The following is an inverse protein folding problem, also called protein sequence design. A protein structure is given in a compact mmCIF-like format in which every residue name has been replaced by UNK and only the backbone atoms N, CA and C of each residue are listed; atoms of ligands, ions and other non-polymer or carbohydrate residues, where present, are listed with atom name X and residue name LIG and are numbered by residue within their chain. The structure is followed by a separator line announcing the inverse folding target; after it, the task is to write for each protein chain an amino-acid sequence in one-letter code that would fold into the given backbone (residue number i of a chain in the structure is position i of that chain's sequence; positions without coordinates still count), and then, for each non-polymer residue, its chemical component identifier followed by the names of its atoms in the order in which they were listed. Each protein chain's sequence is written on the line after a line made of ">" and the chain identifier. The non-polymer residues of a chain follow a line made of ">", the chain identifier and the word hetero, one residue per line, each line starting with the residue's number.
data_IF_561471070804
#
_entry.id   IF_561471070804
#
_cell.length_a   1.000
_cell.length_b   1.000
_cell.length_c   1.000
_cell.angle_alpha   90.00
_cell.angle_beta   90.00
_cell.angle_gamma   90.00
#
_symmetry.space_group_name_H-M   'P 1'
#
loop_
_entity.id
_entity.type
_entity.pdbx_description
1 polymer ?
#
# COMPACT_ATOMS: atom_id res chain seq x y z
N UNK A 1 -49.73 -4.72 21.86
CA UNK A 1 -49.34 -5.55 20.60
C UNK A 1 -47.99 -5.12 20.48
N UNK A 2 -47.17 -4.51 21.21
CA UNK A 2 -46.19 -4.10 20.87
C UNK A 2 -44.94 -4.72 21.79
N UNK A 3 -45.11 -5.65 22.82
CA UNK A 3 -44.54 -6.72 23.63
C UNK A 3 -44.13 -7.91 22.54
N UNK A 4 -44.79 -8.45 22.04
CA UNK A 4 -44.22 -9.19 20.96
C UNK A 4 -43.08 -9.35 19.91
N UNK A 5 -42.74 -8.07 19.78
CA UNK A 5 -41.75 -8.13 19.02
C UNK A 5 -40.07 -7.66 19.59
N UNK A 6 -40.02 -7.98 21.03
CA UNK A 6 -39.17 -7.86 21.77
C UNK A 6 -38.73 -9.29 22.25
N UNK A 7 -39.28 -10.45 21.84
CA UNK A 7 -39.06 -11.80 22.25
C UNK A 7 -38.46 -11.89 21.11
N UNK A 8 -38.60 -11.55 19.88
CA UNK A 8 -37.95 -12.13 18.63
C UNK A 8 -36.67 -11.74 18.44
N UNK A 9 -36.13 -10.63 19.08
CA UNK A 9 -34.61 -10.72 18.99
C UNK A 9 -33.33 -10.96 20.26
N UNK A 10 -34.22 -12.26 20.97
CA UNK A 10 -33.42 -12.81 21.62
C UNK A 10 -32.82 -14.47 21.29
N UNK A 11 -33.58 -14.64 20.22
CA UNK A 11 -33.07 -15.90 19.31
C UNK A 11 -32.36 -15.84 18.05
N UNK A 12 -32.10 -14.78 17.89
CA UNK A 12 -30.64 -14.07 16.75
C UNK A 12 -29.66 -14.80 16.71
N UNK A 13 -28.89 -15.66 16.44
CA UNK A 13 -27.57 -15.96 16.73
C UNK A 13 -26.41 -15.45 16.85
N UNK A 14 -25.86 -15.18 17.83
CA UNK A 14 -24.58 -13.94 18.85
C UNK A 14 -24.05 -13.00 17.29
N UNK A 15 -23.82 -13.60 16.14
CA UNK A 15 -23.14 -13.53 15.02
C UNK A 15 -24.49 -12.78 14.02
N UNK A 16 -25.48 -12.96 14.39
CA UNK A 16 -26.01 -11.96 13.27
C UNK A 16 -26.89 -10.65 14.34
N UNK A 17 -26.35 -10.82 15.35
CA UNK A 17 -26.80 -9.64 16.06
C UNK A 17 -25.52 -8.24 16.23
N UNK A 18 -24.33 -8.64 15.95
CA UNK A 18 -23.22 -8.28 15.27
C UNK A 18 -23.58 -7.68 14.10
N UNK A 19 -23.56 -8.13 13.20
CA UNK A 19 -24.22 -7.83 11.90
C UNK A 19 -25.48 -6.67 12.03
N UNK A 20 -26.02 -6.76 12.67
CA UNK A 20 -27.07 -5.41 12.87
C UNK A 20 -26.54 -4.48 13.14
N UNK A 21 -25.63 -4.90 14.44
CA UNK A 21 -25.10 -3.34 15.21
C UNK A 21 -24.27 -2.94 14.05
N UNK A 22 -23.07 -3.40 13.49
CA UNK A 22 -22.81 -2.78 12.96
C UNK A 22 -23.04 -2.04 11.19
N UNK A 23 -24.58 -2.71 10.79
CA UNK A 23 -24.86 -2.11 9.87
C UNK A 23 -25.38 -0.94 9.87
N UNK A 24 -26.16 -0.64 11.33
CA UNK A 24 -26.29 0.55 11.71
C UNK A 24 -25.57 1.73 12.00
N UNK A 25 -24.26 1.11 12.51
CA UNK A 25 -23.38 1.99 12.34
C UNK A 25 -22.64 2.58 11.61
N UNK A 26 -22.97 1.77 10.36
CA UNK A 26 -22.63 2.09 8.71
C UNK A 26 -23.88 3.13 8.07
N UNK A 27 -24.59 2.88 8.57
CA UNK A 27 -26.13 3.94 8.08
C UNK A 27 -25.79 5.06 8.82
N UNK A 28 -25.62 4.98 9.87
CA UNK A 28 -25.09 6.22 10.91
C UNK A 28 -24.30 7.71 10.33
N UNK A 29 -22.85 6.56 9.83
CA UNK A 29 -21.70 7.19 9.45
C UNK A 29 -22.28 7.53 8.28
N UNK A 30 -22.92 7.10 6.99
CA UNK A 30 -23.61 7.82 5.82
C UNK A 30 -24.56 8.88 5.64
N UNK A 31 -25.19 8.71 6.69
CA UNK A 31 -25.70 9.76 7.28
C UNK A 31 -25.05 10.98 7.67
N UNK A 32 -24.27 11.40 8.59
CA UNK A 32 -23.66 12.17 9.15
C UNK A 32 -22.48 12.70 7.76
N UNK A 33 -21.95 11.74 6.81
CA UNK A 33 -21.33 12.18 5.98
C UNK A 33 -22.28 12.85 4.42
N UNK A 34 -23.24 12.68 4.76
CA UNK A 34 -24.31 13.48 3.62
C UNK A 34 -24.87 14.60 4.08
N UNK A 35 -25.13 14.55 5.50
CA UNK A 35 -24.74 16.12 6.23
C UNK A 35 -23.84 16.98 6.01
N UNK A 36 -22.69 16.29 6.57
CA UNK A 36 -21.16 16.64 6.07
C UNK A 36 -21.19 17.33 4.61
N UNK A 37 -21.60 16.56 3.90
CA UNK A 37 -21.35 17.12 2.39
C UNK A 37 -22.08 18.08 1.60
N UNK A 38 -23.69 18.18 2.64
CA UNK A 38 -24.62 19.28 2.39
C UNK A 38 -24.59 20.41 2.76
N UNK A 39 -23.35 20.32 3.98
CA UNK A 39 -23.88 21.72 5.28
C UNK A 39 -22.60 22.24 5.12
N UNK A 40 -21.58 21.63 4.00
CA UNK A 40 -19.98 22.19 4.30
C UNK A 40 -19.53 22.63 2.99
N UNK A 41 -20.34 23.39 1.94
CA UNK A 41 -19.40 24.19 0.82
C UNK A 41 -18.38 25.03 1.46
N UNK A 42 -17.24 24.99 0.99
CA UNK A 42 -15.82 25.18 1.01
C UNK A 42 -14.39 24.96 1.85
N UNK A 43 -13.89 24.03 1.60
CA UNK A 43 -12.22 24.50 0.93
C UNK A 43 -11.45 23.71 0.44
N UNK A 44 -10.75 24.41 -1.05
CA UNK A 44 -9.78 23.57 -1.58
C UNK A 44 -9.04 22.16 -1.46
N UNK A 45 -9.67 21.26 -2.70
CA UNK A 45 -8.94 20.32 -4.02
C UNK A 45 -7.79 20.93 -3.87
N UNK A 46 -6.74 21.04 -3.52
CA UNK A 46 -5.14 21.31 -4.07
C UNK A 46 -4.97 20.84 -5.52
N UNK A 47 -5.05 21.54 -6.85
CA UNK A 47 -5.09 21.51 -8.08
C UNK A 47 -3.51 21.03 -8.30
N UNK A 48 -3.11 19.76 -8.75
CA UNK A 48 -1.81 19.04 -9.20
C UNK A 48 -1.19 20.09 -10.24
N UNK A 49 -0.26 21.34 -9.48
CA UNK A 49 0.49 21.99 -10.30
C UNK A 49 1.53 20.72 -11.01
N UNK A 50 1.42 21.59 -12.39
CA UNK A 50 2.45 20.60 -13.17
C UNK A 50 4.05 20.77 -12.76
N UNK A 51 4.61 19.55 -13.05
CA UNK A 51 6.12 19.77 -12.68
C UNK A 51 6.98 20.48 -13.89
N UNK A 52 7.54 21.35 -13.13
CA UNK A 52 9.19 22.33 -13.65
C UNK A 52 9.98 21.29 -13.82
N UNK A 53 10.73 21.37 -14.48
CA UNK A 53 11.38 20.96 -15.50
C UNK A 53 12.47 21.77 -14.81
N UNK A 54 13.92 20.12 -14.53
CA UNK A 54 15.17 20.46 -14.34
C UNK A 54 16.23 21.84 -14.73
N UNK A 55 16.98 22.40 -13.30
CA UNK A 55 17.89 23.43 -13.79
C UNK A 55 18.49 23.66 -12.14
N UNK A 56 19.32 23.05 -12.40
CA UNK A 56 21.06 23.13 -11.27
C UNK A 56 21.23 24.51 -10.22
N UNK A 57 21.78 23.57 -9.21
CA UNK A 57 22.64 24.59 -7.74
C UNK A 57 22.81 25.71 -8.50
N UNK A 58 22.27 26.38 -7.04
CA UNK A 58 23.24 27.72 -6.66
C UNK A 58 22.59 28.03 -5.05
N UNK A 59 23.25 28.19 -4.52
CA UNK A 59 22.84 28.94 -2.99
C UNK A 59 22.66 30.43 -3.46
N UNK A 60 21.71 30.70 -2.47
CA UNK A 60 21.71 32.31 -2.08
C UNK A 60 20.58 32.72 -2.09
N UNK A 61 20.30 33.85 -0.48
CA UNK A 61 19.39 34.54 -0.37
C UNK A 61 17.76 34.57 -0.28
N UNK A 62 17.30 34.78 1.00
CA UNK A 62 16.60 35.73 1.17
C UNK A 62 15.26 35.54 0.17
N UNK A 63 13.81 35.22 0.54
CA UNK A 63 12.55 36.29 0.90
C UNK A 63 11.63 35.64 1.62
N UNK A 64 11.10 36.42 2.72
CA UNK A 64 9.85 36.15 3.47
C UNK A 64 8.39 36.17 2.11
N UNK A 65 8.09 35.08 3.18
CA UNK A 65 5.92 35.87 2.85
C UNK A 65 5.15 35.07 4.17
N UNK A 66 5.00 36.17 4.40
CA UNK A 66 3.50 36.09 5.45
C UNK A 66 2.24 35.12 5.39
N UNK A 67 1.85 34.09 6.32
CA UNK A 67 0.65 34.43 6.06
C UNK A 67 -0.02 33.52 7.93
N UNK A 68 -0.41 34.20 8.42
CA UNK A 68 -0.56 34.78 10.19
C UNK A 68 -2.62 33.88 9.72
N UNK A 69 -3.03 32.85 10.18
CA UNK A 69 -4.21 32.68 10.45
C UNK A 69 -4.58 32.44 11.73
N UNK A 70 -5.06 33.19 12.50
CA UNK A 70 -5.37 33.31 13.83
C UNK A 70 -7.06 32.81 13.89
N UNK A 71 -7.07 31.37 14.76
CA UNK A 71 -8.55 31.31 15.28
C UNK A 71 -8.69 32.33 16.41
N UNK A 72 -10.09 33.00 16.47
CA UNK A 72 -10.85 33.40 16.79
C UNK A 72 -11.33 32.92 18.04
N UNK A 73 -11.27 32.99 19.20
CA UNK A 73 -11.83 32.78 20.47
C UNK A 73 -13.01 33.39 20.72
N UNK A 74 -14.23 33.18 21.22
CA UNK A 74 -15.71 33.53 21.51
C UNK A 74 -15.52 34.53 22.81
N UNK A 75 -15.67 36.07 22.95
CA UNK A 75 -15.87 36.79 23.90
C UNK A 75 -17.07 36.26 25.27
N UNK A 76 -16.39 36.10 26.78
CA UNK A 76 -17.25 36.27 27.38
C UNK A 76 -17.15 37.85 27.88
N UNK A 77 -18.57 38.32 27.97
CA UNK A 77 -19.10 39.58 28.33
C UNK A 77 -18.76 39.80 29.47
N UNK A 78 -18.74 40.85 30.40
CA UNK A 78 -18.54 41.43 31.62
C UNK A 78 -19.76 41.44 32.42
N UNK A 79 -19.97 41.45 33.89
CA UNK A 79 -20.47 42.18 34.91
C UNK A 79 -19.92 42.54 35.83
N UNK A 80 -19.71 44.30 35.66
CA UNK A 80 -18.69 44.53 36.96
C UNK A 80 -18.40 44.35 38.30
N UNK A 81 -17.46 45.11 39.15
CA UNK A 81 -17.40 45.88 39.97
C UNK A 81 -15.72 46.55 39.63
N UNK A 82 -16.06 47.89 40.33
CA UNK A 82 -15.24 48.74 40.30
C UNK A 82 -14.01 48.58 41.81
N UNK A 83 -13.00 48.96 42.03
CA UNK A 83 -11.65 49.18 42.56
C UNK A 83 -10.62 49.07 41.99
N UNK A 84 -10.08 50.18 41.76
CA UNK A 84 -8.08 50.13 41.85
C UNK A 84 -7.77 50.18 43.45
N UNK A 85 -6.70 49.58 43.82
CA UNK A 85 -5.32 50.44 43.31
C UNK A 85 -4.15 49.81 42.86
N UNK A 86 -3.85 50.70 42.16
CA UNK A 86 -2.32 50.05 41.17
C UNK A 86 -1.06 50.17 42.21
N UNK A 87 -0.63 49.00 42.02
CA UNK A 87 0.71 48.47 42.44
C UNK A 87 1.29 46.93 42.15
N UNK A 88 -0.19 46.08 41.87
CA UNK A 88 0.20 45.04 41.27
C UNK A 88 0.39 44.57 39.91
N UNK A 89 -0.14 45.57 39.32
CA UNK A 89 -0.16 45.20 37.92
C UNK A 89 1.01 44.90 36.77
N UNK A 90 2.32 45.28 37.58
CA UNK A 90 3.67 44.65 36.80
C UNK A 90 3.81 43.74 37.00
N UNK A 91 3.68 42.94 38.35
CA UNK A 91 4.13 41.49 38.58
C UNK A 91 3.16 41.04 37.77
N UNK A 92 2.06 40.77 37.79
CA UNK A 92 0.65 40.28 37.34
C UNK A 92 1.22 40.31 35.62
N UNK A 93 1.93 41.77 35.36
CA UNK A 93 1.78 41.20 33.70
C UNK A 93 3.43 40.61 33.08
N UNK A 94 4.38 40.46 34.50
CA UNK A 94 5.36 39.23 34.14
C UNK A 94 5.49 38.39 34.40
N UNK A 95 3.98 37.51 35.23
CA UNK A 95 3.96 36.69 35.61
C UNK A 95 3.08 35.83 33.79
N UNK A 96 2.25 36.98 33.45
CA UNK A 96 1.39 36.43 32.13
C UNK A 96 2.67 36.34 31.04
N UNK A 97 3.74 37.51 30.90
CA UNK A 97 4.52 36.94 30.26
C UNK A 97 5.56 35.22 30.23
N UNK A 98 5.94 35.55 31.33
CA UNK A 98 6.22 34.10 31.88
C UNK A 98 5.71 33.28 31.32
N UNK A 99 4.49 32.85 31.68
CA UNK A 99 3.29 32.31 30.50
C UNK A 99 3.22 31.73 29.57
N UNK A 100 3.29 32.90 28.20
CA UNK A 100 3.19 33.21 27.43
C UNK A 100 4.46 32.44 26.97
N UNK A 101 5.88 33.08 27.18
CA UNK A 101 7.17 32.46 27.10
C UNK A 101 7.48 30.74 27.48
N UNK A 102 6.53 30.32 28.36
CA UNK A 102 6.47 28.89 28.64
C UNK A 102 5.98 27.95 27.57
N UNK A 103 4.65 28.86 27.26
CA UNK A 103 3.50 28.03 26.18
C UNK A 103 4.21 28.48 24.68
N UNK A 104 5.15 29.40 24.52
CA UNK A 104 5.62 29.28 22.85
C UNK A 104 7.09 28.55 23.31
N UNK A 105 8.05 28.15 23.96
CA UNK A 105 8.59 27.44 24.06
C UNK A 105 8.57 25.66 23.86
N UNK A 106 7.07 25.60 24.97
CA UNK A 106 6.38 24.22 24.46
C UNK A 106 5.62 23.69 23.48
N UNK A 107 5.30 25.15 22.49
CA UNK A 107 5.12 24.63 21.03
C UNK A 107 6.24 24.50 20.11
N UNK A 108 7.20 25.20 20.29
CA UNK A 108 8.60 25.43 19.60
C UNK A 108 9.05 23.65 19.56
N UNK A 109 9.01 23.22 21.39
CA UNK A 109 9.67 21.99 21.58
C UNK A 109 8.71 21.23 20.67
N UNK A 110 7.67 20.87 20.74
CA UNK A 110 6.73 20.32 19.98
C UNK A 110 6.83 20.33 18.46
N UNK A 111 7.23 21.14 17.58
CA UNK A 111 7.03 21.21 16.54
C UNK A 111 8.51 20.53 16.53
N UNK A 112 9.56 21.12 16.93
CA UNK A 112 10.91 20.13 16.93
C UNK A 112 11.15 18.80 16.64
N UNK A 113 10.39 17.96 17.95
CA UNK A 113 9.86 17.15 17.43
C UNK A 113 9.29 16.40 16.64
N UNK A 114 8.55 16.99 16.36
CA UNK A 114 7.56 16.81 14.67
C UNK A 114 8.85 16.34 13.37
N UNK A 115 9.61 17.36 13.40
CA UNK A 115 10.49 17.86 12.52
C UNK A 115 11.67 16.40 12.63
N UNK A 116 12.10 16.01 13.66
CA UNK A 116 12.97 15.56 13.79
C UNK A 116 12.80 14.03 13.58
N UNK A 117 10.96 13.73 14.42
CA UNK A 117 10.20 12.52 13.55
C UNK A 117 10.55 12.04 12.31
N UNK A 118 10.00 13.42 11.33
CA UNK A 118 10.36 13.20 9.97
C UNK A 118 11.35 13.58 9.03
N UNK A 119 12.58 13.84 10.11
CA UNK A 119 13.77 13.93 9.71
C UNK A 119 14.37 12.23 9.45
N UNK A 120 13.92 12.04 10.66
CA UNK A 120 14.52 10.40 11.15
C UNK A 120 13.47 9.17 9.82
N UNK A 121 12.40 9.83 9.38
CA UNK A 121 11.29 9.14 8.33
C UNK A 121 11.90 8.96 7.31
N UNK A 122 11.96 10.36 6.67
CA UNK A 122 12.94 10.48 5.48
C UNK A 122 14.72 10.02 5.70
N UNK A 123 15.03 9.82 6.57
CA UNK A 123 16.33 9.11 6.56
C UNK A 123 16.25 7.57 6.21
N UNK A 124 15.18 6.92 6.76
CA UNK A 124 14.94 5.73 7.05
C UNK A 124 14.61 5.28 5.88
N UNK A 125 13.76 6.03 5.00
CA UNK A 125 13.05 6.17 3.52
C UNK A 125 14.36 5.49 2.67
N UNK A 126 15.08 6.68 2.55
CA UNK A 126 15.83 7.18 1.69
C UNK A 126 16.95 5.80 1.89
N UNK A 127 17.52 5.35 3.04
CA UNK A 127 18.37 4.22 3.24
C UNK A 127 17.41 3.37 2.69
N UNK A 128 15.98 2.40 2.87
CA UNK A 128 15.44 1.44 2.29
C UNK A 128 16.03 2.10 0.50
N UNK A 129 15.67 2.59 -0.16
CA UNK A 129 15.60 3.42 -1.23
C UNK A 129 16.86 2.95 -1.67
N UNK A 130 17.72 3.01 -1.24
CA UNK A 130 19.32 2.57 -1.24
C UNK A 130 19.45 1.45 -1.21
N UNK A 131 19.38 0.60 -0.39
CA UNK A 131 19.53 -0.65 -0.35
C UNK A 131 18.94 -1.15 -1.03
N UNK A 132 17.20 -1.40 -1.46
CA UNK A 132 16.41 -1.32 -2.44
C UNK A 132 17.40 -1.97 -3.75
N UNK A 133 17.93 -0.24 -3.91
CA UNK A 133 18.37 -0.03 -5.38
C UNK A 133 19.45 -1.19 -5.79
N UNK A 134 20.84 -0.99 -4.28
CA UNK A 134 21.72 -1.90 -4.64
C UNK A 134 21.48 -3.33 -4.84
N UNK A 135 20.44 -4.12 -3.92
CA UNK A 135 19.93 -5.46 -4.33
C UNK A 135 19.30 -5.38 -5.88
N UNK A 136 18.41 -4.40 -6.51
CA UNK A 136 17.86 -4.54 -7.68
C UNK A 136 19.37 -4.77 -8.69
N UNK A 137 19.98 -3.66 -8.87
CA UNK A 137 21.48 -3.44 -9.72
C UNK A 137 22.24 -5.16 -9.49
N UNK A 138 22.53 -5.84 -8.08
CA UNK A 138 23.02 -7.02 -8.20
C UNK A 138 22.49 -8.06 -8.72
N UNK A 139 21.57 -8.10 -8.73
CA UNK A 139 20.19 -9.17 -8.74
C UNK A 139 20.44 -9.15 -10.37
N UNK A 140 20.48 -8.08 -10.84
CA UNK A 140 20.61 -7.45 -12.48
C UNK A 140 21.77 -8.11 -12.98
N UNK A 141 23.15 -7.73 -12.26
CA UNK A 141 24.40 -8.55 -12.32
C UNK A 141 24.14 -9.74 -12.76
N UNK A 142 23.82 -10.45 -11.48
CA UNK A 142 23.95 -11.61 -11.21
C UNK A 142 22.80 -12.42 -12.22
N UNK A 143 22.10 -12.24 -12.71
CA UNK A 143 21.12 -12.65 -13.83
C UNK A 143 21.78 -12.23 -15.17
N UNK A 144 22.59 -11.33 -15.74
CA UNK A 144 23.22 -10.39 -17.05
C UNK A 144 24.28 -11.99 -17.02
N UNK A 145 25.43 -12.41 -15.78
CA UNK A 145 25.77 -12.97 -15.71
C UNK A 145 25.49 -14.61 -16.18
N UNK A 146 24.17 -15.30 -15.39
CA UNK A 146 24.51 -16.64 -16.24
C UNK A 146 23.66 -16.35 -18.21
N UNK A 147 23.40 -15.53 -18.47
CA UNK A 147 23.26 -15.08 -19.76
C UNK A 147 24.39 -14.82 -20.90
N UNK A 148 25.70 -14.33 -20.19
CA UNK A 148 27.39 -14.56 -20.51
C UNK A 148 28.09 -15.42 -20.08
N UNK A 149 27.67 -16.61 -19.26
CA UNK A 149 28.60 -18.04 -19.13
C UNK A 149 28.40 -18.23 -20.45
N UNK A 150 29.68 -18.47 -20.83
CA UNK A 150 30.14 -19.50 -22.05
C UNK A 150 29.68 -20.53 -21.90
N UNK A 151 29.03 -20.92 -22.79
CA UNK A 151 28.33 -22.99 -22.55
C UNK A 151 29.96 -23.56 -22.49
N UNK A 152 29.80 -24.46 -20.99
CA UNK A 152 30.86 -25.40 -20.59
C UNK A 152 31.02 -26.61 -21.76
N UNK A 153 32.50 -26.48 -22.43
CA UNK A 153 32.81 -27.76 -23.38
C UNK A 153 32.16 -28.85 -22.53
N UNK A 154 31.46 -28.94 -24.11
CA UNK A 154 30.45 -30.24 -24.64
C UNK A 154 31.74 -31.29 -23.96
N UNK A 155 31.38 -31.61 -22.76
CA UNK A 155 31.87 -33.32 -22.71
C UNK A 155 31.09 -34.53 -23.27
N UNK A 156 31.65 -35.24 -23.84
CA UNK A 156 31.28 -36.30 -24.88
C UNK A 156 30.31 -37.27 -23.59
N UNK A 157 29.01 -37.64 -24.03
CA UNK A 157 28.42 -38.13 -23.70
C UNK A 157 29.18 -39.68 -23.41
N UNK A 158 29.88 -40.20 -23.39
CA UNK A 158 30.57 -41.66 -23.71
C UNK A 158 30.83 -42.17 -22.24
N UNK A 159 30.68 -41.40 -21.53
CA UNK A 159 31.47 -42.13 -19.81
C UNK A 159 30.32 -42.52 -18.88
N UNK A 160 28.65 -42.13 -18.61
CA UNK A 160 28.40 -42.35 -17.93
C UNK A 160 27.26 -43.52 -18.29
N UNK A 161 27.68 -44.67 -19.02
CA UNK A 161 26.85 -45.93 -19.51
C UNK A 161 27.84 -46.94 -19.42
N UNK A 162 29.14 -47.09 -18.46
CA UNK A 162 29.66 -47.65 -18.19
C UNK A 162 29.76 -48.19 -16.42
N UNK A 163 28.68 -47.22 -15.47
CA UNK A 163 29.06 -47.48 -13.96
C UNK A 163 27.87 -48.74 -13.93
N UNK A 164 26.72 -48.61 -14.51
CA UNK A 164 25.50 -49.44 -14.63
C UNK A 164 25.39 -50.76 -14.84
N UNK A 165 27.09 -51.60 -15.26
CA UNK A 165 26.61 -53.02 -15.56
C UNK A 165 27.16 -53.66 -14.46
N UNK A 166 28.04 -53.24 -13.49
CA UNK A 166 28.48 -53.96 -12.14
C UNK A 166 27.87 -53.92 -11.13
N UNK A 167 27.43 -55.18 -10.51
CA UNK A 167 26.50 -55.53 -9.36
C UNK A 167 25.45 -54.98 -8.79
N UNK A 168 24.04 -55.62 -8.95
CA UNK A 168 23.52 -56.31 -8.23
C UNK A 168 22.82 -55.51 -6.95
N UNK A 169 21.77 -55.57 -6.62
CA UNK A 169 20.71 -54.49 -5.67
C UNK A 169 19.45 -54.54 -5.80
N UNK A 170 18.78 -55.89 -5.79
CA UNK A 170 17.25 -55.55 -5.72
C UNK A 170 17.00 -54.64 -5.21
N UNK A 171 16.38 -53.36 -5.58
CA UNK A 171 15.92 -52.31 -4.34
C UNK A 171 14.31 -51.56 -4.88
N UNK A 172 13.62 -52.33 -4.00
CA UNK A 172 12.15 -51.41 -4.74
C UNK A 172 11.96 -49.99 -4.29
N UNK A 173 11.73 -49.06 -4.91
CA UNK A 173 11.83 -47.73 -4.83
C UNK A 173 10.67 -47.10 -5.37
N UNK A 174 9.60 -46.80 -4.82
CA UNK A 174 8.52 -46.17 -4.97
C UNK A 174 8.52 -44.94 -4.54
N UNK A 175 8.58 -43.69 -5.76
CA UNK A 175 8.20 -42.35 -5.28
C UNK A 175 7.57 -41.45 -6.66
N UNK A 176 6.57 -41.25 -6.64
CA UNK A 176 5.32 -40.13 -6.78
C UNK A 176 5.48 -39.54 -8.43
N UNK A 177 4.63 -39.79 -9.20
CA UNK A 177 4.95 -38.66 -10.35
C UNK A 177 4.61 -37.80 -10.31
N UNK A 178 5.78 -36.96 -10.91
CA UNK A 178 5.46 -35.38 -11.22
C UNK A 178 4.41 -35.46 -12.04
N UNK A 179 3.49 -34.74 -11.64
CA UNK A 179 2.15 -34.12 -12.21
C UNK A 179 2.95 -33.44 -13.37
N UNK A 180 3.33 -33.44 -14.68
CA UNK A 180 3.78 -32.68 -15.58
C UNK A 180 2.13 -31.87 -16.27
N UNK A 181 2.15 -30.81 -15.95
CA UNK A 181 0.63 -30.06 -16.44
C UNK A 181 1.51 -29.87 -18.01
N UNK A 182 0.72 -30.72 -19.00
CA UNK A 182 1.16 -30.72 -19.90
C UNK A 182 0.60 -29.04 -21.10
N UNK A 183 1.93 -28.49 -21.10
CA UNK A 183 2.17 -27.59 -21.64
C UNK A 183 1.42 -27.28 -23.07
N UNK A 184 0.24 -27.25 -23.01
CA UNK A 184 -0.23 -27.30 -24.36
C UNK A 184 0.24 -25.82 -25.53
N UNK A 185 0.59 -26.07 -26.71
CA UNK A 185 0.88 -24.72 -27.57
C UNK A 185 0.21 -23.75 -27.70
N UNK A 186 0.57 -22.81 -26.52
CA UNK A 186 -0.50 -21.33 -27.01
C UNK A 186 -0.06 -20.41 -25.35
N UNK A 187 0.83 -19.55 -26.54
CA UNK A 187 1.52 -18.54 -25.65
C UNK A 187 1.67 -18.33 -23.93
N UNK A 188 2.37 -18.73 -23.70
CA UNK A 188 2.74 -19.27 -22.11
C UNK A 188 2.81 -17.98 -21.36
N UNK A 189 1.58 -17.28 -20.67
CA UNK A 189 1.26 -16.33 -20.04
C UNK A 189 1.78 -16.74 -18.95
N UNK A 190 2.61 -16.19 -17.94
CA UNK A 190 3.35 -16.07 -16.51
C UNK A 190 2.61 -15.14 -15.78
N UNK A 191 1.86 -15.64 -14.42
CA UNK A 191 1.03 -14.80 -13.75
C UNK A 191 2.49 -14.57 -12.92
N UNK A 192 2.91 -13.49 -12.39
CA UNK A 192 3.80 -13.08 -11.76
C UNK A 192 3.57 -12.69 -10.18
N UNK A 193 2.29 -11.69 -10.08
CA UNK A 193 1.69 -11.28 -8.75
C UNK A 193 -0.04 -11.64 -9.12
N UNK A 194 -0.51 -11.41 -7.71
CA UNK A 194 -2.01 -11.61 -7.39
C UNK A 194 -2.41 -10.34 -6.23
N UNK A 195 -2.38 -9.14 -6.40
CA UNK A 195 -3.22 -8.88 -5.73
C UNK A 195 -4.87 -8.33 -5.65
N UNK A 196 -5.16 -8.01 -4.78
CA UNK A 196 -6.66 -7.23 -4.13
C UNK A 196 -6.59 -6.14 -3.30
N UNK A 197 -7.16 -5.11 -4.06
CA UNK A 197 -7.08 -3.58 -3.87
C UNK A 197 -8.18 -3.14 -4.37
N UNK A 198 -8.80 -2.20 -2.99
CA UNK A 198 -10.30 -1.62 -3.36
C UNK A 198 -11.21 -2.56 -3.65
N UNK A 199 -11.04 -4.00 -3.07
CA UNK A 199 -12.47 -4.40 -3.52
C UNK A 199 -12.47 -5.49 -4.97
N UNK A 200 -11.06 -5.65 -5.41
CA UNK A 200 -11.22 -5.96 -6.83
C UNK A 200 -9.75 -6.63 -6.85
N UNK A 201 -9.84 -7.69 -7.41
CA UNK A 201 -8.67 -8.53 -7.90
C UNK A 201 -7.73 -7.87 -9.12
N UNK A 202 -6.49 -7.94 -8.77
CA UNK A 202 -5.81 -7.18 -10.17
C UNK A 202 -4.37 -8.28 -10.22
N UNK A 203 -4.03 -8.46 -11.14
CA UNK A 203 -2.86 -9.37 -11.66
C UNK A 203 -1.96 -8.56 -12.21
N UNK A 204 -0.60 -8.96 -12.35
CA UNK A 204 0.59 -8.64 -12.88
C UNK A 204 0.76 -10.02 -13.97
N UNK A 205 0.38 -10.20 -15.39
CA UNK A 205 0.78 -11.11 -16.00
C UNK A 205 2.23 -10.97 -17.02
N UNK A 206 3.19 -11.94 -16.78
CA UNK A 206 4.30 -11.85 -18.03
C UNK A 206 4.08 -12.12 -19.07
N UNK A 207 4.56 -11.58 -20.57
CA UNK A 207 4.62 -12.93 -21.78
C UNK A 207 5.77 -11.69 -22.58
N UNK A 208 6.90 -12.63 -22.81
CA UNK A 208 7.99 -12.08 -23.82
C UNK A 208 8.28 -10.88 -23.25
N UNK A 209 8.47 -11.09 -21.69
CA UNK A 209 9.33 -10.01 -21.08
C UNK A 209 8.84 -8.83 -20.76
N UNK A 210 7.79 -8.70 -21.10
CA UNK A 210 6.91 -7.31 -21.19
C UNK A 210 5.47 -8.16 -20.06
N UNK A 211 5.14 -6.90 -19.20
CA UNK A 211 4.24 -7.04 -18.00
C UNK A 211 2.78 -6.93 -18.42
N UNK A 212 2.22 -6.75 -18.23
CA UNK A 212 0.50 -6.53 -18.10
C UNK A 212 -0.18 -6.59 -17.12
N UNK A 213 -0.81 -5.19 -16.42
CA UNK A 213 -1.41 -5.58 -15.45
C UNK A 213 -3.37 -5.48 -16.28
N UNK A 214 -3.42 -6.43 -15.14
CA UNK A 214 -5.01 -6.98 -15.79
C UNK A 214 -5.94 -7.02 -14.75
N UNK A 215 -7.10 -6.66 -14.99
CA UNK A 215 -8.49 -7.07 -14.50
C UNK A 215 -9.49 -7.97 -14.61
N UNK A 216 -10.34 -8.06 -14.24
CA UNK A 216 -11.18 -9.36 -14.63
C UNK A 216 -12.20 -8.26 -15.94
N UNK A 217 -12.11 -8.60 -16.89
CA UNK A 217 -12.80 -8.44 -18.37
C UNK A 217 -11.45 -7.97 -19.23
N UNK A 218 -10.20 -7.84 -18.98
CA UNK A 218 -9.19 -7.27 -19.91
C UNK A 218 -9.14 -7.92 -20.95
N UNK A 219 -8.91 -8.02 -21.99
CA UNK A 219 -8.22 -8.57 -23.19
C UNK A 219 -6.63 -8.15 -23.27
N UNK A 220 -6.58 -9.35 -23.31
CA UNK A 220 -4.77 -9.41 -23.63
C UNK A 220 -4.44 -9.79 -25.14
N UNK A 221 -3.76 -7.91 -25.26
CA UNK A 221 -3.15 -8.10 -26.17
C UNK A 221 -2.51 -9.06 -27.29
N UNK A 222 -1.96 -10.13 -26.92
CA UNK A 222 -1.30 -11.26 -27.95
C UNK A 222 -1.57 -12.12 -28.50
N UNK A 223 -2.61 -12.59 -27.87
CA UNK A 223 -3.90 -13.65 -28.50
C UNK A 223 -5.71 -13.54 -28.06
N UNK A 224 -5.99 -12.44 -28.12
CA UNK A 224 -7.35 -11.62 -27.79
C UNK A 224 -7.50 -12.51 -26.48
N UNK A 225 -7.11 -13.25 -25.33
CA UNK A 225 -7.72 -14.00 -24.47
C UNK A 225 -8.17 -12.89 -23.41
N UNK A 226 -9.38 -13.23 -22.83
CA UNK A 226 -10.48 -12.07 -22.28
C UNK A 226 -9.82 -12.73 -20.38
N UNK A 227 -9.77 -11.78 -19.80
CA UNK A 227 -9.48 -12.20 -17.85
C UNK A 227 -10.82 -12.51 -17.63
N UNK A 228 -11.51 -13.96 -16.98
CA UNK A 228 -12.82 -14.23 -16.56
C UNK A 228 -12.54 -14.33 -15.13
N UNK A 229 -11.43 -14.31 -14.37
CA UNK A 229 -11.62 -14.32 -12.75
C UNK A 229 -10.09 -13.96 -12.81
N UNK A 230 -9.88 -13.47 -11.32
CA UNK A 230 -8.49 -13.63 -10.93
C UNK A 230 -9.05 -13.57 -9.16
N UNK A 231 -7.83 -14.61 -9.13
CA UNK A 231 -8.31 -15.50 -7.66
C UNK A 231 -6.70 -15.69 -7.24
N UNK A 232 -6.71 -15.52 -5.74
CA UNK A 232 -5.50 -16.29 -5.05
C UNK A 232 -3.97 -17.01 -5.55
N UNK A 233 -5.41 -18.01 -6.16
CA UNK A 233 -4.50 -19.23 -6.99
C UNK A 233 -3.68 -18.68 -8.48
N UNK A 234 -4.29 -17.54 -9.07
CA UNK A 234 -3.95 -17.18 -10.17
C UNK A 234 -5.00 -17.39 -11.05
N UNK A 235 -5.03 -17.00 -12.80
CA UNK A 235 -5.98 -16.05 -13.23
C UNK A 235 -6.25 -16.97 -14.21
N UNK A 236 -8.07 -17.06 -14.60
CA UNK A 236 -8.62 -17.63 -15.53
C UNK A 236 -8.95 -16.80 -16.91
N UNK A 237 -7.93 -17.53 -17.84
CA UNK A 237 -8.26 -16.75 -19.47
C UNK A 237 -9.57 -17.49 -20.23
N UNK A 238 -10.15 -16.80 -21.01
CA UNK A 238 -10.62 -17.19 -22.06
C UNK A 238 -10.35 -17.07 -23.34
N UNK A 239 -10.25 -18.07 -24.31
CA UNK A 239 -9.73 -17.92 -25.50
C UNK A 239 -10.95 -19.15 -26.53
N UNK A 240 -11.46 -18.40 -27.20
CA UNK A 240 -11.98 -19.33 -28.41
C UNK A 240 -13.40 -20.02 -27.58
N UNK A 241 -14.07 -19.49 -26.55
CA UNK A 241 -14.72 -20.41 -25.41
C UNK A 241 -13.70 -21.37 -24.70
N UNK A 242 -12.80 -21.33 -24.66
CA UNK A 242 -12.16 -22.70 -23.70
C UNK A 242 -11.82 -21.81 -23.07
N UNK A 243 -11.70 -22.70 -21.50
CA UNK A 243 -11.31 -21.30 -20.01
C UNK A 243 -9.85 -21.69 -19.78
N UNK A 244 -8.55 -21.30 -19.41
CA UNK A 244 -7.20 -21.82 -19.22
C UNK A 244 -6.91 -20.92 -17.82
N UNK A 245 -6.64 -22.09 -16.49
CA UNK A 245 -6.25 -21.73 -15.52
C UNK A 245 -4.59 -21.70 -15.82
N UNK A 246 -4.00 -19.87 -15.30
CA UNK A 246 -2.30 -20.15 -15.10
C UNK A 246 -2.45 -19.63 -13.88
N UNK A 247 -1.98 -20.41 -13.10
CA UNK A 247 -1.44 -20.52 -11.70
C UNK A 247 -0.23 -19.69 -11.54
N UNK A 248 0.12 -19.08 -10.24
CA UNK A 248 0.70 -18.16 -9.94
C UNK A 248 2.34 -18.96 -9.81
N UNK A 249 3.33 -18.36 -10.14
CA UNK A 249 4.83 -18.74 -10.26
C UNK A 249 4.83 -18.88 -8.76
N UNK A 250 5.14 -19.75 -7.68
CA UNK A 250 5.69 -20.47 -6.73
C UNK A 250 7.04 -19.39 -6.51
N UNK A 251 7.77 -18.13 -6.52
CA UNK A 251 8.74 -17.98 -6.04
C UNK A 251 9.08 -18.94 -4.82
N UNK A 252 10.58 -19.49 -4.99
CA UNK A 252 10.98 -20.33 -4.56
C UNK A 252 11.96 -19.92 -3.80
#
# INVERSE_FOLDING_TARGET
>A
MADNKMQSMQNLNTKQKTTIVVFIIVIVVIIWQAWGLIGGGGAATPTPEPAATMAAERPGTSSSTTAMQSPSLPSASSGGQQQTPSSFSSRESELIRLQQETQEKYLAAINELQMLKISREIAETTQGIASAKLATVTAEKGVLDLFTKAPPPAVPVSSYASSLVSSGGLGTATAMGAETTTTTEGSSYIVLSVSYLVGKWNAIMGYQGKLYNVAVGDVLPPDGSTVVAISKAGVILRKDGAKKKVSLVSAI
#
